data_IF_938817297984
#
_entry.id   IF_938817297984
#
_cell.length_a   1.000
_cell.length_b   1.000
_cell.length_c   1.000
_cell.angle_alpha   90.00
_cell.angle_beta   90.00
_cell.angle_gamma   90.00
#
_symmetry.space_group_name_H-M   'P 1'
#
loop_
_entity.id
_entity.type
_entity.pdbx_description
1 polymer ?
#
# COMPACT_ATOMS: atom_id res chain seq x y z
N UNK A 1 -10.76 7.22 -14.30
CA UNK A 1 -9.22 7.57 -14.69
C UNK A 1 -7.96 7.86 -13.20
N UNK A 2 -8.34 7.99 -11.98
CA UNK A 2 -7.23 7.60 -11.21
C UNK A 2 -6.60 6.41 -10.76
N UNK A 3 -7.39 5.52 -10.88
CA UNK A 3 -7.21 3.85 -10.37
C UNK A 3 -5.99 3.87 -11.78
N UNK A 4 -5.86 4.17 -13.17
CA UNK A 4 -5.46 3.95 -14.20
C UNK A 4 -4.37 4.96 -14.09
N UNK A 5 -3.99 5.83 -13.17
CA UNK A 5 -2.75 6.52 -12.93
C UNK A 5 -1.96 6.03 -12.17
N UNK A 6 -2.07 5.10 -11.18
CA UNK A 6 -1.70 5.04 -9.54
C UNK A 6 -1.56 3.24 -10.06
N UNK A 7 -0.58 2.64 -9.32
CA UNK A 7 -0.19 1.07 -9.10
C UNK A 7 0.27 1.26 -8.23
N UNK A 8 0.09 0.19 -7.42
CA UNK A 8 0.56 -0.37 -6.00
C UNK A 8 1.04 -1.86 -5.95
N UNK A 9 1.77 -2.09 -4.71
CA UNK A 9 2.63 -2.86 -4.60
C UNK A 9 2.36 -3.11 -3.32
N UNK A 10 2.47 -4.59 -2.43
CA UNK A 10 2.17 -4.46 -1.16
C UNK A 10 3.14 -5.84 -0.90
N UNK A 11 4.23 -5.70 0.10
CA UNK A 11 5.00 -6.79 0.38
C UNK A 11 4.91 -6.34 1.98
N UNK A 12 5.62 -7.70 2.84
CA UNK A 12 5.56 -7.85 3.91
C UNK A 12 7.13 -8.61 4.40
N UNK A 13 7.62 -8.64 5.65
CA UNK A 13 8.79 -9.09 5.91
C UNK A 13 8.76 -9.22 7.40
N UNK A 14 8.35 -10.46 7.89
CA UNK A 14 8.55 -11.96 7.49
C UNK A 14 7.31 -12.23 6.23
N UNK A 15 7.57 -12.26 5.02
CA UNK A 15 5.86 -12.92 4.33
C UNK A 15 5.12 -13.58 5.04
N UNK A 16 5.63 -15.14 6.19
CA UNK A 16 4.86 -15.53 6.71
C UNK A 16 5.12 -15.69 8.45
N UNK A 17 4.91 -14.52 9.16
CA UNK A 17 4.71 -14.53 10.10
C UNK A 17 4.72 -15.81 10.91
N UNK A 18 5.02 -15.83 11.98
CA UNK A 18 4.52 -17.01 12.90
C UNK A 18 3.58 -16.13 14.21
N UNK A 19 2.70 -16.46 15.13
CA UNK A 19 2.00 -16.64 16.14
C UNK A 19 3.05 -15.30 17.04
N UNK A 20 3.18 -14.77 17.73
CA UNK A 20 4.14 -13.65 18.42
C UNK A 20 5.49 -12.94 17.84
N UNK A 21 5.44 -13.06 16.58
CA UNK A 21 6.20 -12.50 15.61
C UNK A 21 6.05 -11.58 14.66
N UNK A 22 6.92 -10.45 15.26
CA UNK A 22 6.37 -8.84 14.51
C UNK A 22 6.58 -9.32 12.66
N UNK A 23 5.44 -8.28 12.32
CA UNK A 23 5.40 -8.38 10.44
C UNK A 23 5.38 -6.99 10.45
N UNK A 24 6.18 -6.45 9.32
CA UNK A 24 6.17 -5.38 8.65
C UNK A 24 5.27 -5.01 7.46
N UNK A 25 4.52 -5.01 7.36
CA UNK A 25 3.61 -4.71 5.65
C UNK A 25 4.06 -3.40 4.94
N UNK A 26 4.80 -3.39 4.24
CA UNK A 26 5.24 -2.32 3.22
C UNK A 26 3.98 -2.14 2.07
N UNK A 27 3.52 -0.71 1.83
CA UNK A 27 2.87 -0.44 0.64
C UNK A 27 3.16 0.26 -0.28
N UNK A 28 3.71 0.50 -1.17
CA UNK A 28 4.11 1.10 -2.34
C UNK A 28 3.38 1.86 -3.30
N UNK A 29 3.14 2.89 -2.74
CA UNK A 29 2.19 3.73 -4.10
C UNK A 29 3.04 4.47 -5.44
N UNK A 30 2.73 4.25 -6.43
CA UNK A 30 3.45 4.43 -7.56
C UNK A 30 2.54 5.55 -8.50
N UNK A 31 3.40 6.73 -8.65
CA UNK A 31 2.71 7.23 -9.88
C UNK A 31 3.27 6.61 -11.71
N UNK A 32 2.23 5.38 -11.91
CA UNK A 32 3.01 4.75 -13.10
C UNK A 32 2.43 5.25 -14.48
N UNK A 33 0.93 6.00 -14.42
CA UNK A 33 0.24 6.71 -15.50
C UNK A 33 0.47 7.97 -15.82
N UNK A 34 0.55 9.15 -14.90
CA UNK A 34 0.44 10.49 -15.11
C UNK A 34 1.40 11.03 -15.38
N UNK A 35 1.44 11.69 -16.15
CA UNK A 35 2.39 12.94 -16.92
C UNK A 35 2.93 14.08 -15.79
N UNK A 36 2.22 14.12 -14.38
CA UNK A 36 2.43 15.11 -13.70
C UNK A 36 2.37 15.02 -12.49
N UNK A 37 2.27 15.75 -11.04
CA UNK A 37 1.92 15.37 -10.00
C UNK A 37 0.62 14.94 -9.55
N UNK A 38 0.54 13.61 -8.71
CA UNK A 38 -0.78 12.99 -8.01
C UNK A 38 -0.75 13.44 -6.72
N UNK A 39 -2.34 13.63 -6.59
CA UNK A 39 -3.12 14.27 -7.25
C UNK A 39 -3.50 15.26 -7.79
N UNK A 40 -3.93 15.78 -9.08
CA UNK A 40 -3.83 16.98 -9.78
C UNK A 40 -5.33 17.87 -9.79
N UNK A 41 -5.10 19.02 -10.01
CA UNK A 41 -6.67 19.98 -9.65
C UNK A 41 -6.59 21.33 -8.81
N UNK A 42 -7.35 20.69 -8.59
CA UNK A 42 -8.01 21.45 -7.02
C UNK A 42 -6.91 21.56 -5.60
N UNK A 43 -6.53 21.59 -4.86
CA UNK A 43 -5.27 21.59 -3.79
C UNK A 43 -5.86 20.54 -2.69
N UNK A 44 -7.43 20.77 -2.57
CA UNK A 44 -7.91 19.98 -1.31
C UNK A 44 -7.81 18.53 -1.91
N UNK A 45 -7.50 18.02 -2.73
CA UNK A 45 -7.94 16.80 -3.63
C UNK A 45 -5.99 16.31 -2.93
N UNK A 46 -6.46 14.97 -2.03
CA UNK A 46 -5.48 13.86 -1.94
C UNK A 46 -5.76 12.19 -1.63
N UNK A 47 -4.83 11.51 -1.33
CA UNK A 47 -4.76 10.63 -0.79
C UNK A 47 -5.10 10.38 0.36
N UNK A 48 -5.59 8.95 0.95
CA UNK A 48 -5.00 8.82 2.47
C UNK A 48 -4.95 7.12 1.98
N UNK A 49 -3.57 6.80 2.67
CA UNK A 49 -2.76 5.43 2.92
C UNK A 49 -3.32 4.53 3.76
N UNK A 50 -3.99 3.56 4.27
CA UNK A 50 -4.92 3.00 5.65
C UNK A 50 -4.07 1.82 5.82
N UNK A 51 -4.64 1.62 6.77
CA UNK A 51 -4.13 0.34 7.60
C UNK A 51 -4.74 -0.56 8.30
N UNK A 52 -6.33 -1.23 8.61
CA UNK A 52 -6.77 -1.95 9.44
C UNK A 52 -6.03 -2.77 10.10
N UNK A 53 -5.75 -3.19 11.51
CA UNK A 53 -6.17 -4.65 11.90
C UNK A 53 -7.51 -5.07 12.32
N UNK A 54 -8.01 -6.51 11.45
CA UNK A 54 -9.36 -6.72 12.50
C UNK A 54 -8.88 -7.82 12.54
N UNK A 55 -9.51 -8.14 14.07
CA UNK A 55 -10.03 -9.08 14.51
C UNK A 55 -9.98 -10.42 14.16
N UNK A 56 -10.42 -11.52 14.42
CA UNK A 56 -11.19 -12.92 14.86
C UNK A 56 -12.84 -12.72 14.31
N UNK A 57 -13.55 -11.88 14.59
CA UNK A 57 -15.10 -11.10 14.88
C UNK A 57 -15.29 -10.16 13.76
N UNK A 58 -14.02 -9.58 12.82
CA UNK A 58 -13.72 -8.10 11.96
C UNK A 58 -13.79 -7.04 12.65
N UNK A 59 -13.68 -7.22 13.78
CA UNK A 59 -13.79 -5.82 14.83
C UNK A 59 -12.54 -5.03 14.22
N UNK A 60 -12.06 -3.58 14.10
CA UNK A 60 -11.19 -2.76 13.80
C UNK A 60 -10.26 -2.74 14.92
N UNK A 61 -9.24 -3.37 15.61
CA UNK A 61 -8.43 -3.05 16.90
C UNK A 61 -7.08 -2.09 16.72
N UNK A 62 -6.85 -2.04 15.61
CA UNK A 62 -5.59 -1.17 15.00
C UNK A 62 -5.84 -0.44 13.97
N UNK A 63 -6.06 1.00 13.53
CA UNK A 63 -5.43 1.63 12.97
C UNK A 63 -4.48 2.55 12.31
N UNK A 64 -4.02 2.81 10.85
CA UNK A 64 -2.70 3.59 11.05
C UNK A 64 -3.09 4.24 9.48
N UNK A 65 -3.44 5.89 9.09
CA UNK A 65 -3.44 6.26 8.29
C UNK A 65 -2.60 7.34 8.05
N UNK A 66 -2.04 7.73 6.56
CA UNK A 66 -0.96 8.81 6.12
C UNK A 66 -2.01 9.63 4.89
N UNK A 67 -1.76 10.76 4.87
CA UNK A 67 -2.15 12.03 4.00
C UNK A 67 -0.84 12.07 2.97
N UNK A 68 -1.04 11.65 1.98
CA UNK A 68 -0.51 12.89 0.09
C UNK A 68 -0.93 13.43 -0.38
N UNK A 69 -1.09 15.28 -0.38
CA UNK A 69 -1.79 16.07 -1.04
C UNK A 69 -0.93 17.56 -1.30
N UNK A 70 -1.58 18.22 -1.36
CA UNK A 70 -0.69 19.44 -0.97
C UNK A 70 -1.62 20.77 -0.10
N UNK A 71 -1.20 21.18 0.25
CA UNK A 71 -1.94 22.08 1.10
C UNK A 71 -1.90 23.52 0.96
N UNK A 72 -2.27 24.68 1.00
CA UNK A 72 -2.24 25.77 0.49
C UNK A 72 -3.20 26.51 1.56
N UNK A 73 -2.68 27.59 1.70
CA UNK A 73 -3.28 28.92 2.92
C UNK A 73 -3.72 29.59 1.70
N UNK A 74 -5.38 30.15 1.75
CA UNK A 74 -5.31 30.86 0.46
C UNK A 74 -5.58 31.99 1.05
N UNK A 75 -5.69 32.64 2.18
CA UNK A 75 -6.20 33.90 2.72
C UNK A 75 -5.02 34.06 4.03
N UNK A 76 -4.58 35.03 4.34
CA UNK A 76 -4.95 36.53 3.40
C UNK A 76 -3.54 36.64 2.04
N UNK A 77 -2.75 35.76 2.18
CA UNK A 77 -1.90 35.69 1.04
C UNK A 77 -1.94 33.87 0.81
N UNK A 78 -2.03 33.87 -0.93
CA UNK A 78 -1.22 32.46 -0.79
C UNK A 78 -0.35 31.51 -1.03
N UNK A 79 -0.94 30.85 -0.18
CA UNK A 79 0.77 30.09 0.52
C UNK A 79 0.77 28.48 0.21
N UNK A 80 1.78 28.15 -0.60
CA UNK A 80 2.07 26.61 -0.14
C UNK A 80 2.67 26.22 1.17
N UNK A 81 1.86 25.55 2.08
CA UNK A 81 2.46 25.31 3.16
C UNK A 81 2.90 24.06 2.86
N UNK A 82 2.89 23.18 2.09
CA UNK A 82 3.01 21.40 2.24
C UNK A 82 2.99 21.16 1.00
N UNK A 83 3.41 20.24 0.56
CA UNK A 83 3.77 19.57 -1.38
C UNK A 83 4.29 17.81 -1.12
N UNK A 84 3.74 17.18 -0.72
CA UNK A 84 4.38 15.57 -0.65
C UNK A 84 3.66 14.74 -1.59
N UNK A 85 3.02 15.60 -2.74
CA UNK A 85 2.46 14.41 -4.01
C UNK A 85 3.55 14.03 -4.63
N UNK A 86 3.57 12.81 -5.20
CA UNK A 86 4.36 11.95 -6.26
C UNK A 86 4.80 12.97 -7.12
N UNK A 87 5.41 13.06 -7.79
CA UNK A 87 6.07 13.33 -8.82
C UNK A 87 5.44 12.12 -10.09
N UNK A 88 5.56 12.22 -11.78
CA UNK A 88 5.42 11.07 -12.43
C UNK A 88 6.63 10.02 -12.16
N UNK A 89 6.41 9.24 -12.24
CA UNK A 89 7.04 7.85 -12.14
C UNK A 89 7.55 7.34 -10.58
N UNK A 90 7.34 8.40 -9.80
CA UNK A 90 7.75 8.38 -8.20
C UNK A 90 6.75 7.30 -7.64
N UNK A 91 7.56 6.57 -6.83
CA UNK A 91 7.18 6.00 -5.58
C UNK A 91 7.40 6.51 -4.72
N UNK A 92 6.32 6.14 -3.34
CA UNK A 92 6.34 5.81 -2.11
C UNK A 92 5.71 5.02 -1.34
N UNK A 93 6.88 4.33 -0.24
CA UNK A 93 6.65 3.55 0.51
C UNK A 93 5.79 4.13 2.01
N UNK A 94 4.89 3.47 2.65
CA UNK A 94 4.18 3.44 3.79
C UNK A 94 4.22 2.01 4.61
N UNK A 95 4.95 2.34 5.39
CA UNK A 95 5.36 1.01 6.36
C UNK A 95 4.30 0.77 7.83
N UNK A 96 3.34 -0.50 7.76
CA UNK A 96 2.83 -0.68 9.25
C UNK A 96 3.62 -1.70 9.55
N UNK A 97 3.81 -1.59 11.13
CA UNK A 97 4.26 -2.90 11.69
C UNK A 97 3.20 -3.60 12.52
N UNK A 98 2.91 -4.52 12.78
CA UNK A 98 2.30 -5.40 13.83
C UNK A 98 2.66 -6.50 14.50
N UNK A 99 2.39 -6.95 15.68
CA UNK A 99 3.05 -8.29 16.29
C UNK A 99 1.44 -9.07 15.77
N UNK A 100 2.08 -10.40 15.64
CA UNK A 100 0.68 -11.32 15.14
C UNK A 100 0.40 -11.79 16.59
N UNK A 101 -0.93 -11.71 16.43
CA UNK A 101 -1.41 -12.51 17.85
C UNK A 101 -1.42 -14.25 18.35
N UNK A 102 -1.06 -14.64 19.35
CA UNK A 102 -1.14 -15.84 19.40
C UNK A 102 -2.30 -16.72 18.87
N UNK A 103 -3.93 -16.11 18.98
CA UNK A 103 -4.58 -16.29 18.25
C UNK A 103 -5.03 -15.82 16.90
N UNK A 104 -4.10 -15.99 16.32
CA UNK A 104 -4.26 -15.45 14.64
C UNK A 104 -5.15 -15.92 13.72
N UNK A 105 -5.95 -16.93 14.40
CA UNK A 105 -6.98 -17.35 13.25
C UNK A 105 -8.17 -16.70 13.14
N UNK A 106 -8.23 -16.00 11.55
CA UNK A 106 -9.30 -15.15 11.09
C UNK A 106 -9.05 -13.72 11.48
N UNK A 107 -7.59 -13.10 11.69
CA UNK A 107 -7.58 -12.43 12.04
C UNK A 107 -7.01 -11.71 10.57
N UNK A 108 -7.11 -10.46 10.34
CA UNK A 108 -6.50 -9.68 8.96
C UNK A 108 -5.33 -7.97 8.99
N UNK A 109 -5.17 -7.49 8.21
CA UNK A 109 -4.78 -6.50 8.12
C UNK A 109 -5.38 -5.85 6.46
N UNK A 110 -6.11 -5.08 6.38
CA UNK A 110 -6.68 -4.62 5.61
C UNK A 110 -5.81 -3.54 4.92
N UNK A 111 -5.11 -3.28 3.91
CA UNK A 111 -4.33 -1.81 3.04
C UNK A 111 -5.70 -1.19 2.17
N UNK A 112 -5.45 0.17 2.61
CA UNK A 112 -6.67 0.33 1.56
C UNK A 112 -5.89 1.97 1.34
N UNK A 113 -6.11 2.69 0.11
CA UNK A 113 -5.68 3.41 -0.23
C UNK A 113 -6.71 4.71 -0.94
N UNK A 114 -7.75 5.35 -0.58
CA UNK A 114 -8.74 6.34 -0.89
C UNK A 114 -8.16 7.45 -1.39
N UNK A 115 -8.55 7.74 -2.59
CA UNK A 115 -8.60 9.44 -3.25
C UNK A 115 -9.63 10.82 -2.55
N UNK A 116 -9.72 11.58 -2.21
CA UNK A 116 -10.56 12.75 -2.14
C UNK A 116 -10.66 13.48 -3.01
N UNK A 117 -11.52 14.13 -2.85
CA UNK A 117 -11.85 15.33 -3.90
C UNK A 117 -11.40 16.60 -3.42
N UNK A 118 -12.35 16.52 -2.24
CA UNK A 118 -12.15 17.52 -0.85
C UNK A 118 -12.31 16.74 0.27
N UNK A 119 -11.89 17.93 1.19
CA UNK A 119 -11.83 17.38 2.69
C UNK A 119 -13.26 17.03 3.61
N UNK A 120 -13.51 16.32 4.78
CA UNK A 120 -14.69 16.47 5.14
C UNK A 120 -15.70 17.74 5.53
N UNK A 121 -14.18 18.52 6.38
CA UNK A 121 -14.64 19.56 6.78
C UNK A 121 -15.24 20.76 5.76
N UNK A 122 -14.77 20.92 4.62
CA UNK A 122 -14.83 21.48 3.18
C UNK A 122 -15.80 21.03 2.77
N UNK A 123 -16.80 20.09 2.34
CA UNK A 123 -17.69 19.31 2.36
C UNK A 123 -18.81 19.41 3.52
N UNK A 124 -18.66 19.19 4.68
CA UNK A 124 -19.77 19.84 5.46
C UNK A 124 -20.09 21.93 5.64
N UNK A 125 -18.86 22.39 5.08
CA UNK A 125 -18.61 23.75 5.40
C UNK A 125 -19.35 23.86 4.07
N UNK A 126 -19.64 23.34 2.61
CA UNK A 126 -20.15 23.86 0.98
C UNK A 126 -21.72 23.14 1.50
N UNK A 127 -21.94 22.49 2.04
CA UNK A 127 -23.54 21.59 2.48
C UNK A 127 -24.25 23.01 3.49
N UNK A 128 -23.35 23.28 4.51
CA UNK A 128 -23.89 24.18 5.87
C UNK A 128 -24.00 25.25 4.97
N UNK A 129 -23.21 25.97 4.56
CA UNK A 129 -22.79 27.36 4.48
C UNK A 129 -22.71 27.89 2.58
N UNK A 130 -23.12 26.88 1.99
CA UNK A 130 -23.10 27.39 0.26
C UNK A 130 -24.28 26.66 -0.28
N UNK A 131 -24.92 26.04 0.40
CA UNK A 131 -26.03 24.71 -0.14
C UNK A 131 -25.90 23.96 -0.75
N UNK A 132 -24.24 23.29 -0.98
CA UNK A 132 -24.50 22.06 -1.69
C UNK A 132 -25.44 21.11 -1.49
N UNK A 133 -26.43 20.55 -2.19
CA UNK A 133 -27.41 19.76 -2.47
C UNK A 133 -27.04 18.22 -2.72
N UNK A 134 -26.17 18.14 -3.88
CA UNK A 134 -25.49 16.80 -4.23
C UNK A 134 -25.22 15.60 -3.26
N UNK A 135 -25.50 14.54 -2.84
CA UNK A 135 -24.90 13.46 -2.67
C UNK A 135 -23.94 12.79 -3.40
N UNK A 136 -23.24 13.35 -4.49
CA UNK A 136 -22.05 12.64 -5.34
C UNK A 136 -21.19 12.44 -4.20
N UNK A 137 -20.54 10.85 -4.15
CA UNK A 137 -19.65 10.76 -3.57
C UNK A 137 -18.08 11.75 -3.75
N UNK A 138 -17.48 11.93 -2.99
CA UNK A 138 -16.20 13.30 -2.69
C UNK A 138 -14.90 12.01 -2.61
N UNK A 139 -15.16 11.04 -1.85
CA UNK A 139 -14.32 9.82 -1.96
C UNK A 139 -14.53 8.97 -2.36
N UNK A 140 -12.95 8.16 -3.27
CA UNK A 140 -13.19 6.74 -4.13
C UNK A 140 -11.91 6.04 -3.46
N UNK A 141 -12.61 5.13 -3.26
CA UNK A 141 -11.04 3.08 -3.04
C UNK A 141 -10.74 2.93 -4.25
N UNK A 142 -9.58 3.36 -4.15
CA UNK A 142 -8.57 3.34 -5.46
C UNK A 142 -8.32 2.08 -5.28
N UNK A 143 -7.33 1.42 -4.48
CA UNK A 143 -7.28 0.02 -3.91
C UNK A 143 -7.41 -0.30 -2.36
N UNK A 144 -7.77 -1.33 -2.05
CA UNK A 144 -8.29 -2.36 -1.17
C UNK A 144 -8.54 -3.56 -1.53
N UNK A 145 -7.47 -4.38 -0.14
CA UNK A 145 -7.38 -5.60 -0.22
C UNK A 145 -6.78 -6.07 1.53
N UNK A 146 -7.22 -7.38 1.39
CA UNK A 146 -7.18 -7.82 2.63
C UNK A 146 -6.13 -8.34 2.68
N UNK A 147 -5.56 -9.14 3.78
CA UNK A 147 -4.37 -10.23 4.12
C UNK A 147 -4.70 -10.44 5.35
N UNK A 148 -4.76 -12.07 5.70
CA UNK A 148 -4.52 -12.73 6.53
C UNK A 148 -3.51 -12.58 7.49
N UNK A 149 -3.38 -12.19 8.58
CA UNK A 149 -1.96 -11.76 9.55
C UNK A 149 -1.74 -13.08 10.10
N UNK A 150 -0.86 -13.94 10.01
CA UNK A 150 -0.06 -14.83 9.66
C UNK A 150 0.40 -15.80 9.00
N UNK A 151 0.68 -17.61 9.34
CA UNK A 151 1.68 -17.79 8.23
C UNK A 151 0.95 -18.46 6.34
N UNK A 152 -0.17 -17.31 6.72
CA UNK A 152 -1.08 -17.46 5.06
C UNK A 152 -0.75 -16.34 4.76
N UNK A 153 -0.38 -15.21 4.96
CA UNK A 153 0.02 -14.02 4.17
C UNK A 153 1.06 -14.41 3.15
N UNK A 154 1.98 -14.70 3.13
CA UNK A 154 2.88 -15.23 1.31
C UNK A 154 1.85 -15.04 0.78
N UNK A 155 1.04 -15.99 0.78
CA UNK A 155 -0.08 -16.70 -0.35
C UNK A 155 -0.67 -15.59 -0.64
N UNK A 156 -1.32 -15.07 0.28
CA UNK A 156 -2.42 -14.09 -0.07
C UNK A 156 -1.45 -12.76 -0.89
N UNK A 157 0.16 -12.45 -0.59
CA UNK A 157 0.67 -11.55 -1.31
C UNK A 157 1.14 -12.14 -2.44
N UNK A 158 1.45 -13.05 -3.13
CA UNK A 158 1.54 -13.95 -4.29
C UNK A 158 0.44 -13.70 -4.91
N UNK A 159 -0.59 -13.80 -4.78
CA UNK A 159 -1.95 -13.41 -5.37
C UNK A 159 -2.26 -11.63 -5.96
N UNK A 160 -1.23 -11.26 -5.65
CA UNK A 160 -1.24 -9.51 -6.49
C UNK A 160 -1.32 -10.06 -7.68
N UNK A 161 -2.30 -8.93 -8.19
CA UNK A 161 -2.34 -8.35 -9.46
C UNK A 161 -1.07 -7.34 -9.78
N UNK A 162 -0.02 -8.26 -10.68
CA UNK A 162 1.25 -7.36 -10.64
C UNK A 162 1.02 -6.01 -11.76
N UNK A 163 0.96 -4.82 -11.84
CA UNK A 163 0.63 -3.97 -12.55
C UNK A 163 2.06 -3.89 -13.78
N UNK A 164 1.34 -4.09 -15.25
CA UNK A 164 2.50 -4.38 -16.24
C UNK A 164 3.75 -2.79 -16.62
N UNK A 165 2.97 -1.66 -16.01
CA UNK A 165 3.66 -0.32 -15.85
C UNK A 165 4.73 -0.32 -15.34
N UNK A 166 4.95 -1.21 -13.39
CA UNK A 166 6.04 -1.63 -12.97
C UNK A 166 6.89 -2.45 -13.72
N UNK A 167 7.88 -1.72 -13.83
CA UNK A 167 8.87 -3.02 -14.32
C UNK A 167 9.31 -3.72 -13.53
N UNK A 168 9.69 -4.89 -13.91
CA UNK A 168 10.78 -6.17 -13.26
C UNK A 168 10.90 -6.25 -11.77
N UNK A 169 9.92 -6.61 -10.95
CA UNK A 169 10.05 -7.47 -9.93
C UNK A 169 10.97 -8.72 -9.57
N UNK A 170 12.16 -8.13 -8.83
CA UNK A 170 13.16 -9.42 -9.05
C UNK A 170 12.39 -10.51 -8.24
N UNK A 171 12.72 -11.97 -9.08
CA UNK A 171 11.83 -13.44 -8.53
C UNK A 171 12.16 -12.79 -6.84
N UNK A 172 10.95 -13.50 -5.85
CA UNK A 172 11.47 -14.06 -4.95
C UNK A 172 12.58 -15.09 -4.50
N UNK A 173 13.22 -15.25 -4.05
CA UNK A 173 14.17 -16.15 -3.91
C UNK A 173 13.59 -17.44 -3.30
N UNK A 174 13.16 -17.95 -3.97
CA UNK A 174 12.72 -19.50 -3.47
C UNK A 174 14.02 -20.40 -3.65
N UNK A 175 14.46 -20.95 -2.85
CA UNK A 175 15.77 -21.34 -1.94
C UNK A 175 15.45 -22.72 -3.24
N UNK A 176 16.37 -22.90 -4.11
CA UNK A 176 16.77 -24.35 -4.92
C UNK A 176 18.16 -25.38 -4.07
N UNK A 177 18.26 -25.53 -2.79
CA UNK A 177 18.96 -25.91 -2.96
C UNK A 177 19.38 -27.36 -3.58
N UNK A 178 20.68 -26.86 -4.57
CA UNK A 178 21.33 -27.88 -5.45
C UNK A 178 22.72 -27.88 -4.88
N UNK A 179 22.59 -29.29 -3.75
CA UNK A 179 23.68 -29.99 -3.47
C UNK A 179 24.44 -30.45 -5.03
N UNK A 180 25.65 -29.96 -4.84
CA UNK A 180 26.36 -31.38 -6.35
C UNK A 180 27.09 -32.24 -5.54
N UNK A 181 26.20 -33.41 -5.88
CA UNK A 181 26.63 -35.08 -5.69
C UNK A 181 27.44 -35.25 -6.13
N UNK A 182 28.41 -35.88 -5.26
CA UNK A 182 29.81 -36.20 -6.30
C UNK A 182 30.23 -36.40 -7.50
N UNK A 183 31.40 -36.55 -7.77
CA UNK A 183 32.12 -37.20 -8.65
C UNK A 183 33.36 -38.04 -8.50
N UNK A 184 33.46 -39.24 -8.52
CA UNK A 184 34.12 -40.35 -8.03
C UNK A 184 35.60 -40.29 -8.39
N UNK A 185 36.51 -40.62 -7.91
CA UNK A 185 37.78 -40.97 -7.96
C UNK A 185 38.32 -42.33 -9.09
N UNK A 186 39.16 -42.64 -9.80
CA UNK A 186 39.89 -43.20 -10.13
C UNK A 186 39.71 -43.55 -11.93
N UNK A 187 41.51 -42.46 -12.41
CA UNK A 187 42.43 -44.15 -12.93
C UNK A 187 43.59 -43.18 -12.56
N UNK A 188 44.68 -44.76 -12.41
CA UNK A 188 45.72 -44.93 -12.53
C UNK A 188 46.47 -44.96 -13.68
N UNK A 189 47.59 -44.74 -13.86
CA UNK A 189 48.64 -46.05 -14.65
C UNK A 189 49.38 -45.06 -15.74
N UNK A 190 50.73 -45.42 -15.95
CA UNK A 190 51.75 -45.33 -16.42
C UNK A 190 52.29 -44.77 -17.52
N UNK A 191 53.64 -44.62 -17.79
CA UNK A 191 54.33 -44.02 -18.69
C UNK A 191 55.61 -43.28 -18.82
#
# INVERSE_FOLDING_TARGET
MIKRAVAVQVQADPPAPQPGEDVTLTLTLINAGAGHKIPTGDPDRHFTVEFFVRDSQGTVVHQQANTMGRWILWQPVIVEVYDNRLLPLASRDYTFGYEVPEDQKGWSVQARIRYHILTDDQHQMLKGDYGLTGDDPYVFTIYEREFPLGPTLAVALDDQEIDPRVGCTPPSASGSSDKPTGMSSLHSLKG
#
